data_IF_785966630370
#
_entry.id   IF_785966630370
#
_cell.length_a   1.000
_cell.length_b   1.000
_cell.length_c   1.000
_cell.angle_alpha   90.00
_cell.angle_beta   90.00
_cell.angle_gamma   90.00
#
_symmetry.space_group_name_H-M   'P 1'
#
loop_
_entity.id
_entity.type
_entity.pdbx_description
1 polymer ?
#
# COMPACT_ATOMS: atom_id res chain seq x y z
N UNK A 1 5.69 40.68 -7.35
CA UNK A 1 5.86 39.66 -6.67
C UNK A 1 7.11 39.37 -6.70
N UNK A 2 7.46 38.75 -5.36
CA UNK A 2 8.85 38.08 -5.11
C UNK A 2 9.37 37.22 -5.09
N UNK A 3 9.70 36.77 -6.77
CA UNK A 3 10.52 35.79 -7.86
C UNK A 3 11.02 34.53 -7.04
N UNK A 4 11.32 34.79 -5.49
CA UNK A 4 11.68 33.46 -4.67
C UNK A 4 10.25 33.18 -4.62
N UNK A 5 9.04 33.31 -4.27
CA UNK A 5 7.64 32.30 -4.34
C UNK A 5 7.36 31.75 -5.49
N UNK A 6 8.10 32.35 -6.89
CA UNK A 6 7.85 30.98 -7.94
C UNK A 6 9.05 30.04 -8.40
N UNK A 7 9.97 30.32 -7.58
CA UNK A 7 11.36 29.38 -7.68
C UNK A 7 11.03 28.14 -6.30
N UNK A 8 11.48 26.82 -6.98
CA UNK A 8 11.63 25.87 -5.53
C UNK A 8 13.05 25.12 -6.03
N UNK A 9 13.45 25.01 -4.78
CA UNK A 9 14.95 24.52 -4.77
C UNK A 9 14.64 22.65 -4.68
N UNK A 10 15.16 21.92 -5.43
CA UNK A 10 15.36 20.46 -5.20
C UNK A 10 15.48 19.57 -3.98
N UNK A 11 15.02 19.05 -3.35
CA UNK A 11 15.17 18.48 -1.88
C UNK A 11 16.19 17.33 -2.38
N UNK A 12 17.27 17.72 -1.34
CA UNK A 12 18.20 16.27 -1.37
C UNK A 12 17.68 14.86 -1.21
N UNK A 13 17.79 14.23 -2.16
CA UNK A 13 17.62 12.62 -1.97
C UNK A 13 17.82 11.95 -0.90
N UNK A 14 16.81 11.07 0.17
CA UNK A 14 17.30 10.20 1.35
C UNK A 14 17.60 8.57 0.17
N UNK A 15 18.88 8.07 0.51
CA UNK A 15 18.91 6.96 0.41
C UNK A 15 17.93 6.00 1.83
N UNK A 16 18.04 5.98 2.80
CA UNK A 16 17.30 5.60 3.54
C UNK A 16 15.92 5.93 3.88
N UNK A 17 15.62 7.43 3.28
CA UNK A 17 14.07 7.34 3.10
C UNK A 17 13.32 6.19 2.38
N UNK A 18 13.82 5.43 1.63
CA UNK A 18 13.56 4.37 0.58
C UNK A 18 13.23 3.52 0.88
N UNK A 19 13.74 3.13 3.03
CA UNK A 19 13.86 1.55 3.12
C UNK A 19 12.49 0.83 3.67
N UNK A 20 10.96 1.88 3.77
CA UNK A 20 9.69 1.47 3.92
C UNK A 20 9.36 0.83 2.80
N UNK A 21 9.91 1.83 1.34
CA UNK A 21 9.91 1.07 -0.30
C UNK A 21 10.15 -0.64 -0.55
N UNK A 22 11.41 -0.30 -0.01
CA UNK A 22 12.49 -1.56 -0.15
C UNK A 22 11.77 -2.60 0.74
N UNK A 23 11.64 -2.32 1.85
CA UNK A 23 10.85 -3.71 3.21
C UNK A 23 9.28 -4.19 2.41
N UNK A 24 8.89 -3.14 1.83
CA UNK A 24 7.69 -3.03 1.06
C UNK A 24 7.74 -4.43 0.10
N UNK A 25 9.03 -4.24 -0.85
CA UNK A 25 8.97 -5.15 -2.18
C UNK A 25 9.71 -6.36 -1.75
N UNK A 26 10.47 -6.74 -0.55
CA UNK A 26 10.64 -7.86 0.36
C UNK A 26 9.83 -8.77 0.62
N UNK A 27 8.32 -8.05 1.74
CA UNK A 27 7.25 -8.31 1.53
C UNK A 27 6.09 -8.71 0.31
N UNK A 28 6.17 -8.31 -0.46
CA UNK A 28 5.25 -8.56 -1.52
C UNK A 28 5.92 -9.27 -2.46
N UNK A 29 7.01 -9.43 -2.92
CA UNK A 29 7.87 -10.40 -3.39
C UNK A 29 7.50 -12.03 -2.85
N UNK A 30 7.16 -12.25 -2.11
CA UNK A 30 6.76 -13.68 -1.50
C UNK A 30 5.63 -13.73 -1.67
N UNK A 31 4.41 -12.47 -1.91
CA UNK A 31 2.86 -13.11 -1.89
C UNK A 31 2.13 -13.17 -2.62
N UNK A 32 2.17 -14.56 -3.36
CA UNK A 32 0.85 -15.19 -4.24
C UNK A 32 0.37 -13.89 -4.20
N UNK A 33 0.06 -14.06 -6.18
CA UNK A 33 -0.76 -13.56 -7.03
C UNK A 33 -2.47 -14.54 -7.55
N UNK A 34 -3.41 -14.80 -7.14
CA UNK A 34 -4.14 -15.53 -7.83
C UNK A 34 -5.05 -14.96 -8.41
N UNK A 35 -5.02 -15.15 -10.04
CA UNK A 35 -5.85 -14.34 -10.89
C UNK A 35 -7.17 -14.94 -10.64
N UNK A 36 -8.49 -13.81 -10.50
CA UNK A 36 -9.50 -15.03 -10.63
C UNK A 36 -9.86 -14.79 -12.24
N UNK A 37 -11.14 -15.76 -11.92
CA UNK A 37 -11.75 -16.02 -12.46
C UNK A 37 -13.06 -14.98 -13.06
N UNK A 38 -13.73 -15.51 -14.20
CA UNK A 38 -14.27 -13.65 -14.66
C UNK A 38 -16.15 -13.65 -13.80
N UNK A 39 -16.57 -15.49 -13.38
CA UNK A 39 -17.46 -15.63 -12.60
C UNK A 39 -17.19 -15.19 -11.27
N UNK A 40 -16.15 -15.21 -10.54
CA UNK A 40 -15.88 -14.62 -9.30
C UNK A 40 -15.40 -12.87 -9.29
N UNK A 41 -15.21 -12.66 -10.47
CA UNK A 41 -15.18 -10.92 -10.63
C UNK A 41 -16.53 -10.31 -10.53
N UNK A 42 -17.52 -10.93 -11.56
CA UNK A 42 -18.75 -10.82 -11.43
C UNK A 42 -19.32 -10.97 -10.37
N UNK A 43 -19.24 -11.86 -9.40
CA UNK A 43 -19.75 -12.14 -8.19
C UNK A 43 -19.34 -11.02 -7.03
N UNK A 44 -17.78 -11.14 -7.30
CA UNK A 44 -17.58 -9.59 -6.28
C UNK A 44 -18.49 -8.39 -6.49
N UNK A 45 -18.37 -7.73 -7.91
CA UNK A 45 -19.00 -7.15 -8.29
C UNK A 45 -20.43 -6.57 -7.92
N UNK A 46 -20.89 -7.42 -8.10
CA UNK A 46 -22.46 -8.08 -7.25
C UNK A 46 -22.70 -7.78 -6.41
N UNK A 47 -21.89 -8.28 -5.13
CA UNK A 47 -21.77 -8.14 -3.74
C UNK A 47 -21.25 -6.24 -3.45
N UNK A 48 -20.88 -5.87 -4.39
CA UNK A 48 -20.25 -4.60 -3.71
C UNK A 48 -21.10 -3.83 -4.41
N UNK A 49 -22.61 -4.25 -5.23
CA UNK A 49 -23.99 -3.29 -5.92
C UNK A 49 -23.37 -2.54 -7.36
N UNK A 50 -21.93 -2.94 -7.77
CA UNK A 50 -21.45 -3.06 -9.05
C UNK A 50 -21.48 -3.53 -10.67
N UNK A 51 -21.63 -3.09 -11.27
CA UNK A 51 -21.49 -4.30 -12.82
C UNK A 51 -20.29 -3.40 -13.38
N UNK A 52 -20.51 -4.17 -14.94
CA UNK A 52 -19.44 -3.69 -16.03
C UNK A 52 -19.45 -2.84 -16.61
N UNK A 53 -20.61 -1.63 -16.35
CA UNK A 53 -21.28 -0.67 -16.63
C UNK A 53 -20.72 0.61 -15.15
N UNK A 54 -20.63 0.32 -14.05
CA UNK A 54 -20.67 1.23 -13.10
C UNK A 54 -19.85 0.54 -11.78
N UNK A 55 -19.10 -0.26 -12.39
CA UNK A 55 -18.10 -0.12 -11.51
C UNK A 55 -17.11 0.87 -10.95
N UNK A 56 -16.85 1.01 -9.60
CA UNK A 56 -16.25 2.27 -9.10
C UNK A 56 -15.36 2.07 -8.11
N UNK A 57 -15.09 2.66 -7.29
CA UNK A 57 -14.07 3.34 -6.09
C UNK A 57 -15.32 2.24 -5.07
N UNK A 58 -15.13 1.34 -4.35
CA UNK A 58 -15.55 0.68 -3.49
C UNK A 58 -15.79 1.44 -2.41
N UNK A 59 -15.52 2.68 -1.47
CA UNK A 59 -14.79 3.39 -0.38
C UNK A 59 -15.79 4.61 -0.76
N UNK A 60 -15.75 5.50 -2.21
CA UNK A 60 -16.40 6.90 -2.24
C UNK A 60 -17.09 7.00 -3.87
N UNK A 61 -17.07 6.14 -4.63
CA UNK A 61 -17.59 6.29 -5.87
C UNK A 61 -17.28 6.78 -6.91
N UNK A 62 -15.65 7.18 -6.49
CA UNK A 62 -15.42 7.98 -7.89
C UNK A 62 -14.39 6.63 -9.03
N UNK A 63 -14.10 7.05 -10.09
CA UNK A 63 -13.64 6.33 -10.08
C UNK A 63 -12.51 5.57 -9.83
N UNK A 64 -12.87 4.03 -10.24
CA UNK A 64 -11.30 3.16 -9.99
C UNK A 64 -10.22 3.64 -10.69
N UNK A 65 -9.07 3.42 -9.88
CA UNK A 65 -7.97 3.01 -11.07
C UNK A 65 -6.98 1.68 -10.32
N UNK A 66 -7.53 1.21 -9.56
CA UNK A 66 -7.08 -0.08 -9.19
C UNK A 66 -7.76 -0.72 -8.24
N UNK A 67 -7.16 -1.85 -7.48
CA UNK A 67 -7.98 -2.94 -6.67
C UNK A 67 -6.90 -2.57 -4.92
N UNK A 68 -7.30 -2.45 -4.01
CA UNK A 68 -7.12 -2.19 -2.53
C UNK A 68 -7.55 -3.70 -1.81
N UNK A 69 -6.24 -3.80 -1.50
CA UNK A 69 -6.26 -5.05 -0.30
C UNK A 69 -7.78 -4.62 0.59
N UNK A 70 -8.73 -4.99 1.06
CA UNK A 70 -9.36 -5.05 1.92
C UNK A 70 -8.29 -5.40 3.72
N UNK A 71 -7.96 -6.34 3.78
CA UNK A 71 -6.93 -6.72 5.14
C UNK A 71 -5.56 -6.57 4.24
N UNK A 72 -4.64 -6.18 5.43
CA UNK A 72 -3.65 -5.52 5.18
C UNK A 72 -2.73 -6.54 4.86
N UNK A 73 -1.55 -6.79 3.77
CA UNK A 73 -0.47 -7.67 3.70
C UNK A 73 0.03 -7.43 4.36
N UNK A 74 0.83 -6.34 4.61
CA UNK A 74 2.26 -5.93 5.08
C UNK A 74 1.18 -5.30 6.63
N UNK A 75 2.25 -5.50 8.02
CA UNK A 75 1.91 -5.10 9.35
C UNK A 75 3.26 -5.15 10.03
N UNK A 76 3.67 -4.47 10.97
CA UNK A 76 4.68 -4.17 11.54
C UNK A 76 5.75 -4.50 10.91
N UNK A 77 6.12 -4.32 9.89
CA UNK A 77 7.35 -4.73 8.26
C UNK A 77 7.48 -6.43 8.22
N UNK A 78 6.01 -7.36 8.83
CA UNK A 78 5.81 -8.37 8.35
C UNK A 78 4.56 -8.67 7.46
N UNK A 79 4.95 -9.79 6.72
CA UNK A 79 3.46 -10.43 6.22
C UNK A 79 2.55 -10.89 6.86
N UNK A 80 1.49 -10.61 6.79
CA UNK A 80 0.07 -10.63 7.55
C UNK A 80 -0.25 -11.82 7.86
N UNK A 81 0.27 -13.16 6.04
CA UNK A 81 -0.15 -14.30 5.92
C UNK A 81 -1.56 -14.09 5.10
N UNK A 82 -1.98 -13.19 4.75
CA UNK A 82 -2.97 -12.87 3.68
C UNK A 82 -2.32 -12.78 2.09
N UNK A 83 -2.84 -13.30 1.07
CA UNK A 83 -2.41 -13.07 0.09
C UNK A 83 -3.63 -12.10 -1.41
N UNK A 84 -2.76 -11.91 -2.24
CA UNK A 84 -3.62 -11.64 -3.00
C UNK A 84 -4.60 -12.30 -3.85
N UNK A 85 -5.53 -11.85 -3.96
CA UNK A 85 -6.46 -12.66 -4.17
C UNK A 85 -7.77 -11.99 -4.47
N UNK A 86 -8.99 -12.25 -5.25
CA UNK A 86 -9.90 -11.34 -5.28
C UNK A 86 -11.16 -11.15 -3.97
N UNK A 87 -10.88 -12.59 -2.94
CA UNK A 87 -11.81 -12.14 -1.52
C UNK A 87 -11.32 -11.22 -0.50
N UNK A 88 -9.97 -10.56 -1.23
CA UNK A 88 -9.45 -9.35 -0.37
C UNK A 88 -9.24 -8.41 -1.12
N UNK A 89 -9.85 -8.02 -2.40
CA UNK A 89 -9.71 -7.02 -3.72
C UNK A 89 -10.87 -6.90 -3.59
N UNK A 90 -10.78 -5.12 -3.47
CA UNK A 90 -11.62 -4.50 -3.77
C UNK A 90 -12.01 -2.85 -4.67
N UNK A 91 -12.08 -2.65 -6.10
CA UNK A 91 -12.08 -1.78 -6.61
C UNK A 91 -11.96 -0.20 -5.96
N UNK A 92 -11.14 0.51 -6.06
CA UNK A 92 -10.18 1.74 -5.59
C UNK A 92 -9.68 2.96 -6.48
N UNK A 93 -10.19 3.75 -5.78
CA UNK A 93 -9.05 5.21 -6.09
C UNK A 93 -7.75 5.44 -5.54
N UNK A 94 -6.97 5.75 -5.96
CA UNK A 94 -5.57 6.11 -5.81
C UNK A 94 -5.52 6.82 -4.03
N UNK A 95 -6.54 7.65 -4.19
CA UNK A 95 -6.53 8.58 -3.13
C UNK A 95 -6.61 7.86 -2.08
N UNK A 96 -8.03 6.70 -2.09
CA UNK A 96 -8.58 6.22 -0.96
C UNK A 96 -7.89 5.00 -0.81
N UNK A 97 -6.91 4.34 -1.38
CA UNK A 97 -5.90 3.19 -1.71
C UNK A 97 -5.13 3.51 -0.67
N UNK A 98 -4.08 4.68 -0.93
CA UNK A 98 -3.04 5.39 0.03
C UNK A 98 -3.91 6.08 1.45
N UNK A 99 -5.01 6.90 1.60
CA UNK A 99 -5.27 7.26 2.60
C UNK A 99 -5.72 5.93 3.89
N UNK A 100 -6.28 5.40 3.11
CA UNK A 100 -6.56 4.09 3.91
C UNK A 100 -5.13 3.22 4.37
N UNK A 101 -4.31 3.06 3.40
CA UNK A 101 -2.74 1.85 3.93
C UNK A 101 -2.96 0.89 4.27
N UNK A 102 -2.71 0.51 5.69
CA UNK A 102 -2.84 -0.58 6.21
C UNK A 102 -3.95 -0.93 7.58
N UNK A 103 -4.52 0.21 7.27
CA UNK A 103 -5.65 0.42 8.33
C UNK A 103 -6.89 -0.74 7.94
N UNK A 104 -7.72 -1.38 9.02
CA UNK A 104 -8.81 -1.50 8.82
C UNK A 104 -9.70 -0.51 7.96
N UNK A 105 -10.24 -1.27 7.02
CA UNK A 105 -10.75 -0.66 5.93
C UNK A 105 -12.36 0.33 6.45
N UNK A 106 -12.95 -0.60 7.69
CA UNK A 106 -13.88 0.15 8.53
C UNK A 106 -14.09 1.53 9.04
N UNK A 107 -12.93 0.90 10.74
CA UNK A 107 -12.01 1.88 11.47
C UNK A 107 -11.70 3.14 10.48
N UNK A 108 -10.93 3.03 9.61
CA UNK A 108 -10.50 4.34 8.23
C UNK A 108 -11.54 4.46 7.81
N UNK A 109 -12.63 4.20 7.11
CA UNK A 109 -13.83 4.87 6.36
C UNK A 109 -14.88 6.03 7.07
N UNK A 110 -14.86 5.23 8.51
CA UNK A 110 -15.84 5.83 9.64
C UNK A 110 -14.82 6.88 10.15
N UNK A 111 -13.94 6.78 10.15
CA UNK A 111 -12.98 7.99 10.80
C UNK A 111 -12.83 9.34 10.64
N UNK A 112 -12.76 10.38 11.31
CA UNK A 112 -12.06 12.00 10.81
C UNK A 112 -10.64 11.75 10.46
N UNK A 113 -10.03 10.92 9.99
CA UNK A 113 -8.61 11.53 8.61
C UNK A 113 -9.31 12.22 7.67
N UNK A 114 -8.72 13.47 6.88
CA UNK A 114 -8.63 13.74 6.24
C UNK A 114 -9.31 13.45 4.88
N UNK A 115 -8.29 12.32 4.70
CA UNK A 115 -9.05 12.08 3.12
C UNK A 115 -10.17 10.53 3.30
N UNK A 116 -10.39 10.35 4.44
CA UNK A 116 -11.59 9.33 4.54
C UNK A 116 -13.07 9.18 4.23
N UNK A 117 -13.24 8.23 3.49
CA UNK A 117 -14.93 9.02 3.00
C UNK A 117 -16.02 9.33 4.18
N UNK A 118 -15.78 9.15 5.09
CA UNK A 118 -17.00 10.49 6.18
C UNK A 118 -16.31 11.89 5.85
N UNK A 119 -14.78 12.02 5.97
CA UNK A 119 -14.39 13.48 6.37
C UNK A 119 -14.66 14.11 4.85
N UNK A 120 -14.72 13.34 3.96
CA UNK A 120 -15.01 13.95 2.71
C UNK A 120 -16.77 13.99 2.40
N UNK A 121 -17.59 13.32 3.26
CA UNK A 121 -18.91 14.05 3.08
C UNK A 121 -19.42 13.10 2.21
N UNK A 122 -19.24 11.36 1.26
CA UNK A 122 -19.61 11.06 0.71
C UNK A 122 -21.05 10.34 1.45
N UNK A 123 -21.76 10.81 0.00
CA UNK A 123 -23.47 10.73 0.21
C UNK A 123 -23.94 9.16 0.73
N UNK A 124 -23.73 8.64 0.08
CA UNK A 124 -23.85 7.06 0.23
C UNK A 124 -23.00 5.98 0.99
N UNK A 125 -22.30 6.71 1.83
CA UNK A 125 -21.24 6.01 2.75
C UNK A 125 -21.99 4.77 3.27
N UNK A 126 -23.19 4.48 3.71
CA UNK A 126 -23.58 3.64 4.81
C UNK A 126 -24.07 2.38 3.50
N UNK A 127 -24.27 2.93 2.75
CA UNK A 127 -24.85 1.35 1.24
C UNK A 127 -23.62 0.93 1.48
N UNK A 128 -22.33 1.75 0.83
CA UNK A 128 -20.93 1.12 0.59
C UNK A 128 -20.28 0.27 1.78
N UNK A 129 -20.44 0.89 3.10
CA UNK A 129 -19.92 -0.02 4.45
C UNK A 129 -20.94 -1.46 4.29
N UNK A 130 -22.37 -1.52 4.54
CA UNK A 130 -22.99 -2.39 3.97
C UNK A 130 -22.63 -3.19 2.91
N UNK A 131 -22.55 -2.80 1.64
CA UNK A 131 -21.96 -3.68 0.74
C UNK A 131 -19.95 -4.13 1.05
N UNK A 132 -19.81 -3.72 1.77
CA UNK A 132 -18.13 -3.84 2.49
C UNK A 132 -18.56 -5.61 2.96
N UNK A 133 -19.57 -5.08 3.96
CA UNK A 133 -19.91 -6.08 4.95
C UNK A 133 -20.34 -7.34 4.42
N UNK A 134 -21.08 -7.00 3.22
CA UNK A 134 -21.25 -8.39 2.38
C UNK A 134 -20.01 -9.21 1.95
N UNK A 135 -19.76 -7.73 1.64
CA UNK A 135 -17.88 -8.70 0.50
C UNK A 135 -17.00 -9.10 1.67
N UNK A 136 -16.94 -9.10 2.93
CA UNK A 136 -15.91 -9.19 3.90
C UNK A 136 -16.59 -10.92 4.43
N UNK A 137 -18.65 -10.93 4.18
CA UNK A 137 -18.68 -12.18 4.85
C UNK A 137 -18.77 -13.30 3.38
N UNK A 138 -18.87 -12.83 2.84
CA UNK A 138 -18.94 -13.52 1.02
C UNK A 138 -18.26 -15.08 1.13
N UNK A 139 -16.66 -14.49 1.55
CA UNK A 139 -15.89 -15.95 1.67
C UNK A 139 -14.74 -15.44 2.64
N UNK A 140 -14.33 -15.76 3.57
CA UNK A 140 -13.08 -16.04 4.09
C UNK A 140 -11.59 -15.54 3.23
N UNK A 141 -10.98 -14.97 2.92
CA UNK A 141 -9.49 -14.92 2.13
C UNK A 141 -8.49 -15.55 2.66
N UNK A 142 -7.58 -16.08 1.71
CA UNK A 142 -6.86 -17.32 1.87
C UNK A 142 -5.40 -16.74 2.84
N UNK A 143 -5.11 -17.43 4.21
CA UNK A 143 -4.03 -16.89 5.04
C UNK A 143 -3.47 -17.80 5.18
N UNK A 144 -1.87 -17.79 4.97
CA UNK A 144 -0.90 -18.68 4.42
C UNK A 144 0.05 -18.56 5.73
N UNK A 145 0.49 -19.70 6.91
CA UNK A 145 1.65 -19.92 6.89
C UNK A 145 3.11 -19.81 6.19
N UNK A 146 3.79 -18.62 5.49
CA UNK A 146 4.81 -18.68 4.52
C UNK A 146 6.00 -18.95 5.26
N UNK A 147 6.06 -18.91 6.18
CA UNK A 147 7.35 -19.44 7.11
C UNK A 147 7.59 -21.50 7.48
N UNK A 148 6.30 -21.73 7.51
CA UNK A 148 5.79 -22.93 7.63
C UNK A 148 5.72 -23.59 6.14
N UNK A 149 5.62 -23.19 5.07
CA UNK A 149 5.75 -23.66 3.70
C UNK A 149 6.93 -23.52 3.11
N UNK A 150 7.78 -22.96 3.32
CA UNK A 150 8.76 -22.58 2.76
C UNK A 150 10.28 -22.99 3.48
N UNK A 151 9.77 -23.60 5.16
CA UNK A 151 11.07 -23.89 5.88
C UNK A 151 11.69 -22.74 6.35
N UNK A 152 11.77 -22.87 8.08
CA UNK A 152 12.55 -21.79 8.71
C UNK A 152 14.05 -21.27 8.41
N UNK A 153 14.94 -22.37 7.35
CA UNK A 153 16.25 -21.93 7.06
C UNK A 153 15.68 -21.02 5.65
N UNK A 154 15.01 -21.19 4.50
CA UNK A 154 15.05 -20.16 3.56
C UNK A 154 13.87 -18.89 4.00
N UNK A 155 13.14 -19.17 4.99
CA UNK A 155 12.59 -17.83 5.84
C UNK A 155 13.68 -17.02 6.32
N UNK A 156 13.90 -17.70 7.17
CA UNK A 156 15.69 -16.91 7.66
C UNK A 156 16.49 -16.36 6.61
N UNK A 157 16.33 -17.01 5.67
CA UNK A 157 18.00 -16.52 4.52
C UNK A 157 17.34 -15.37 4.06
N UNK A 158 15.52 -15.19 3.43
CA UNK A 158 14.76 -13.88 2.64
C UNK A 158 15.43 -12.65 3.65
N UNK A 159 14.80 -13.11 5.04
CA UNK A 159 14.93 -11.67 6.06
C UNK A 159 16.47 -11.83 6.35
N UNK A 160 17.46 -12.15 6.14
CA UNK A 160 18.83 -12.17 6.14
C UNK A 160 18.89 -11.41 5.33
N UNK A 161 18.77 -11.50 3.82
CA UNK A 161 19.19 -10.69 2.81
C UNK A 161 18.52 -9.44 2.94
N UNK A 162 16.94 -9.12 3.48
CA UNK A 162 16.41 -8.20 3.63
C UNK A 162 17.14 -7.32 4.87
N UNK A 163 17.92 -7.42 5.85
CA UNK A 163 18.81 -7.07 6.71
C UNK A 163 19.63 -6.61 5.96
N UNK A 164 20.43 -7.12 5.51
CA UNK A 164 21.51 -6.62 4.37
C UNK A 164 21.70 -5.19 3.66
N UNK A 165 20.16 -5.50 3.02
CA UNK A 165 20.29 -4.64 2.09
C UNK A 165 20.02 -3.30 2.81
N UNK A 166 18.86 -3.28 3.80
CA UNK A 166 18.60 -2.13 4.72
C UNK A 166 19.85 -1.34 5.53
N UNK A 167 21.04 -2.39 5.59
CA UNK A 167 22.17 -1.91 6.64
C UNK A 167 23.00 -1.22 5.39
N UNK A 168 23.37 -1.68 4.01
CA UNK A 168 23.90 -1.19 3.33
C UNK A 168 23.52 0.12 2.83
N UNK A 169 21.80 0.31 2.73
CA UNK A 169 21.34 2.00 2.71
C UNK A 169 21.84 2.56 3.47
N UNK A 170 21.93 2.21 4.63
CA UNK A 170 22.26 3.14 5.57
C UNK A 170 24.00 3.74 5.45
N UNK A 171 25.00 2.68 4.91
CA UNK A 171 26.39 3.45 4.98
C UNK A 171 25.93 3.66 3.72
N UNK A 172 25.37 3.42 2.69
CA UNK A 172 25.36 4.09 1.18
C UNK A 172 24.93 5.32 1.72
N UNK A 173 24.06 5.76 2.68
CA UNK A 173 23.54 7.17 3.03
C UNK A 173 24.71 8.11 3.89
N UNK A 174 25.18 7.57 4.36
CA UNK A 174 26.48 8.24 5.42
C UNK A 174 27.53 8.67 4.44
N UNK A 175 27.74 7.65 3.46
CA UNK A 175 28.96 8.27 2.24
C UNK A 175 28.27 9.14 1.35
N UNK A 176 27.02 9.06 0.46
CA UNK A 176 26.60 9.83 0.02
C UNK A 176 26.51 11.47 1.03
N UNK A 177 26.42 11.37 2.20
CA UNK A 177 26.07 12.54 2.87
C UNK A 177 27.42 13.49 2.94
N UNK A 178 28.70 12.72 3.16
CA UNK A 178 30.23 13.06 2.82
C UNK A 178 30.33 13.74 1.70
N UNK A 179 30.19 12.85 0.62
CA UNK A 179 30.30 12.96 -0.70
C UNK A 179 29.53 14.38 -1.06
N UNK A 180 28.44 14.62 -0.37
CA UNK A 180 27.50 16.26 -0.75
C UNK A 180 28.74 17.16 -0.21
N UNK A 181 28.83 17.12 0.94
CA UNK A 181 29.46 18.09 2.08
C UNK A 181 30.73 18.67 1.28
N UNK A 182 31.90 17.26 0.74
CA UNK A 182 33.01 17.42 0.63
C UNK A 182 32.67 18.79 -1.15
N UNK A 183 31.97 17.74 -1.81
CA UNK A 183 31.32 18.80 -3.25
C UNK A 183 30.72 19.85 -3.09
N UNK A 184 29.58 20.16 -1.58
CA UNK A 184 29.49 21.45 -1.92
C UNK A 184 30.35 22.32 -1.12
N UNK A 185 31.47 22.02 -0.23
CA UNK A 185 32.39 22.57 -0.19
C UNK A 185 33.44 23.79 -1.05
N UNK A 186 33.77 22.17 -1.77
CA UNK A 186 34.60 22.39 -3.44
C UNK A 186 33.92 23.93 -4.05
N UNK A 187 32.31 23.85 -4.19
CA UNK A 187 31.84 24.51 -4.98
C UNK A 187 31.84 25.94 -4.75
N UNK A 188 31.67 25.73 -3.23
CA UNK A 188 31.46 27.63 -2.26
C UNK A 188 33.30 28.16 -2.43
N UNK A 189 34.23 27.25 -2.67
CA UNK A 189 35.77 27.96 -3.10
C UNK A 189 35.87 28.28 -4.20
N UNK A 190 34.91 27.99 -5.54
CA UNK A 190 35.18 28.61 -6.65
C UNK A 190 34.99 30.44 -6.75
#
# INVERSE_FOLDING_TARGET
MPYKKLFRMPKPVNISGRSSSITNSFINGIIPVVKPTELEIKEALLILNMDDETISCSYCGDAYTEWDHLRPLVMAQKPTGYISEIHNLVPSCGKCNQSKGNKNWRVWMLSDAPKSPKSRLIEDLDARVLALDKYELWKTPTKMNFEGVVGEDVWAAHWANWQKVQDLMKESQVLASEINKKVALAYKAL
#
